data_IF_595682527630
#
_entry.id   IF_595682527630
#
_cell.length_a   1.000
_cell.length_b   1.000
_cell.length_c   1.000
_cell.angle_alpha   90.00
_cell.angle_beta   90.00
_cell.angle_gamma   90.00
#
_symmetry.space_group_name_H-M   'P 1'
#
loop_
_entity.id
_entity.type
_entity.pdbx_description
1 polymer ?
#
# COMPACT_ATOMS: atom_id res chain seq x y z
N UNK A 1 13.25 -19.93 -7.42
CA UNK A 1 12.14 -19.27 -8.02
C UNK A 1 11.50 -18.52 -8.91
N UNK A 2 10.39 -18.04 -9.55
CA UNK A 2 10.43 -17.30 -10.55
C UNK A 2 10.29 -15.91 -9.75
N UNK A 3 10.19 -14.69 -10.20
CA UNK A 3 10.45 -13.39 -10.22
C UNK A 3 10.00 -12.16 -11.10
N UNK A 4 9.69 -11.34 -10.46
CA UNK A 4 9.56 -10.10 -11.71
C UNK A 4 10.71 -8.94 -11.86
N UNK A 5 11.41 -9.33 -12.81
CA UNK A 5 12.78 -8.41 -12.36
C UNK A 5 12.98 -7.55 -13.98
N UNK A 6 13.61 -6.83 -13.86
CA UNK A 6 14.58 -5.74 -15.41
C UNK A 6 15.75 -5.57 -14.93
N UNK A 7 16.26 -5.22 -16.54
CA UNK A 7 17.49 -5.74 -16.83
C UNK A 7 17.79 -4.32 -17.41
N UNK A 8 16.94 -3.32 -17.76
CA UNK A 8 17.16 -1.57 -18.60
C UNK A 8 15.77 -0.87 -17.36
N UNK A 9 16.09 0.01 -18.27
CA UNK A 9 14.96 1.13 -17.60
C UNK A 9 14.55 1.63 -18.24
N UNK A 10 12.71 1.53 -18.23
CA UNK A 10 11.52 1.53 -19.18
C UNK A 10 10.45 2.07 -18.83
N UNK A 11 9.11 1.33 -19.27
CA UNK A 11 7.97 1.28 -19.32
C UNK A 11 7.75 -0.64 -18.63
N UNK A 12 6.86 -0.62 -18.59
CA UNK A 12 6.07 -1.84 -18.19
C UNK A 12 6.29 -2.55 -19.07
N UNK A 13 6.94 -2.86 -20.04
CA UNK A 13 7.38 -3.59 -21.56
C UNK A 13 9.10 -4.06 -20.86
N UNK A 14 9.58 -3.60 -19.76
CA UNK A 14 11.11 -3.87 -19.74
C UNK A 14 11.14 -5.47 -18.52
N UNK A 15 10.08 -5.28 -18.21
CA UNK A 15 9.39 -6.32 -16.76
C UNK A 15 9.66 -7.74 -17.51
N UNK A 16 10.47 -9.01 -16.71
CA UNK A 16 10.50 -10.34 -17.44
C UNK A 16 10.09 -11.36 -16.08
N UNK A 17 9.67 -11.90 -16.44
CA UNK A 17 9.63 -13.15 -15.51
C UNK A 17 10.62 -14.01 -15.56
N UNK A 18 11.93 -14.45 -14.87
CA UNK A 18 12.89 -14.70 -14.52
C UNK A 18 13.13 -15.93 -13.46
N UNK A 19 14.04 -17.28 -14.07
CA UNK A 19 14.40 -17.56 -12.65
C UNK A 19 15.99 -16.72 -11.63
N UNK A 20 15.24 -16.91 -10.26
CA UNK A 20 16.28 -16.44 -9.53
C UNK A 20 16.53 -17.74 -8.30
N UNK A 21 17.42 -17.35 -7.71
CA UNK A 21 17.53 -18.24 -6.50
C UNK A 21 16.78 -17.25 -5.23
N UNK A 22 16.15 -18.27 -4.02
CA UNK A 22 15.16 -18.12 -3.45
C UNK A 22 16.01 -17.30 -2.54
N UNK A 23 15.35 -16.12 -1.56
CA UNK A 23 15.84 -15.67 -0.57
C UNK A 23 15.59 -16.22 0.87
N UNK A 24 16.49 -15.96 1.80
CA UNK A 24 16.62 -16.68 3.10
C UNK A 24 16.05 -15.66 4.21
N UNK A 25 15.19 -15.94 4.88
CA UNK A 25 14.95 -14.94 6.42
C UNK A 25 16.23 -14.78 6.90
N UNK A 26 16.50 -13.61 7.57
CA UNK A 26 17.49 -12.89 8.00
C UNK A 26 17.31 -12.99 9.43
N UNK A 27 17.68 -12.41 10.66
CA UNK A 27 17.55 -12.44 12.31
C UNK A 27 16.42 -11.56 12.29
N UNK A 28 15.72 -11.53 12.45
CA UNK A 28 14.35 -10.52 12.44
C UNK A 28 13.37 -10.38 11.56
N UNK A 29 13.48 -11.45 10.49
CA UNK A 29 12.89 -11.29 9.25
C UNK A 29 11.80 -12.93 9.45
N UNK A 30 10.61 -13.08 8.35
CA UNK A 30 10.30 -14.16 8.21
C UNK A 30 10.31 -13.92 6.07
N UNK A 31 10.42 -15.31 5.63
CA UNK A 31 10.44 -15.61 4.28
C UNK A 31 8.86 -16.03 4.30
N UNK A 32 7.87 -15.50 3.19
CA UNK A 32 6.58 -16.26 2.67
C UNK A 32 6.87 -16.93 1.54
N UNK A 33 6.01 -17.81 1.04
CA UNK A 33 5.11 -18.49 -0.19
C UNK A 33 4.34 -17.16 -0.64
N UNK A 34 4.57 -16.40 -1.50
CA UNK A 34 3.60 -15.42 -1.68
C UNK A 34 2.18 -15.71 -2.42
N UNK A 35 1.04 -15.35 -1.98
CA UNK A 35 -0.11 -15.39 -2.66
C UNK A 35 -0.33 -13.98 -3.26
N UNK A 36 -0.15 -12.90 -2.87
CA UNK A 36 -0.60 -11.77 -4.00
C UNK A 36 0.54 -10.83 -3.05
N UNK A 37 0.91 -10.36 -4.17
CA UNK A 37 1.55 -9.02 -4.01
C UNK A 37 1.15 -7.70 -4.55
N UNK A 38 1.38 -6.60 -3.89
CA UNK A 38 0.89 -4.87 -4.21
C UNK A 38 1.66 -4.51 -5.14
N UNK A 39 1.10 -4.01 -6.23
CA UNK A 39 2.09 -3.12 -7.17
C UNK A 39 1.28 -1.88 -6.96
N UNK A 40 2.26 -0.97 -7.01
CA UNK A 40 2.47 0.97 -6.74
C UNK A 40 3.01 1.37 -7.82
N UNK A 41 2.40 2.74 -7.94
CA UNK A 41 2.84 3.38 -9.07
C UNK A 41 4.39 4.22 -8.24
N UNK A 42 4.93 3.68 -7.35
CA UNK A 42 6.62 3.62 -7.13
C UNK A 42 7.23 2.95 -7.59
N UNK A 43 6.34 1.61 -7.91
CA UNK A 43 7.47 0.53 -8.74
C UNK A 43 7.51 0.60 -9.80
N UNK A 44 6.48 1.49 -10.78
CA UNK A 44 6.79 1.69 -12.13
C UNK A 44 7.79 3.33 -12.48
N UNK A 45 7.56 3.93 -11.10
CA UNK A 45 8.59 4.81 -11.23
C UNK A 45 9.97 4.58 -11.18
N UNK A 46 10.31 3.70 -10.44
CA UNK A 46 11.69 2.73 -10.10
C UNK A 46 12.13 2.75 -11.53
N UNK A 47 10.99 1.89 -12.22
CA UNK A 47 11.67 1.07 -13.35
C UNK A 47 11.82 2.14 -14.42
N UNK A 48 11.46 3.22 -14.24
CA UNK A 48 11.18 4.63 -15.74
C UNK A 48 12.39 5.09 -15.05
N UNK A 49 12.43 5.66 -14.14
CA UNK A 49 13.73 6.84 -13.74
C UNK A 49 15.01 6.25 -13.67
N UNK A 50 15.09 5.13 -13.06
CA UNK A 50 16.32 3.97 -12.51
C UNK A 50 16.70 4.68 -11.47
N UNK A 51 16.13 5.52 -10.62
CA UNK A 51 16.34 5.87 -8.94
C UNK A 51 15.31 6.11 -8.24
N UNK A 52 15.73 5.68 -6.79
CA UNK A 52 14.88 6.07 -6.23
C UNK A 52 14.54 6.95 -4.69
N UNK A 53 14.61 7.80 -4.93
CA UNK A 53 14.56 9.08 -3.68
C UNK A 53 16.42 9.46 -3.96
N UNK A 54 16.33 10.15 -5.37
CA UNK A 54 17.60 10.03 -5.56
C UNK A 54 18.97 8.83 -5.91
N UNK A 55 18.26 7.87 -4.90
CA UNK A 55 20.03 6.62 -5.63
C UNK A 55 19.56 5.76 -6.87
N UNK A 56 20.43 5.91 -7.71
CA UNK A 56 20.61 4.70 -8.43
C UNK A 56 19.68 3.33 -8.11
N UNK A 57 19.20 2.81 -9.11
CA UNK A 57 18.67 1.37 -8.16
C UNK A 57 19.80 0.36 -9.33
N UNK A 58 20.02 -0.29 -8.59
CA UNK A 58 20.76 -1.63 -9.40
C UNK A 58 20.23 -2.04 -10.66
N UNK A 59 20.97 -3.34 -11.41
CA UNK A 59 20.84 -3.80 -12.07
C UNK A 59 21.05 -5.22 -12.17
N UNK A 60 20.30 -6.46 -12.69
CA UNK A 60 18.93 -6.39 -12.65
C UNK A 60 18.43 -6.22 -10.75
N UNK A 61 17.30 -5.58 -11.38
CA UNK A 61 15.96 -5.20 -9.69
C UNK A 61 14.97 -6.16 -10.35
N UNK A 62 14.11 -6.21 -9.24
CA UNK A 62 12.87 -6.75 -9.24
C UNK A 62 11.97 -5.41 -8.44
N UNK A 63 10.85 -5.88 -8.67
CA UNK A 63 9.65 -4.88 -8.27
C UNK A 63 8.85 -5.65 -7.27
N UNK A 64 8.19 -4.72 -6.36
CA UNK A 64 7.38 -5.20 -5.19
C UNK A 64 7.84 -4.56 -3.94
N UNK A 65 7.01 -4.12 -3.03
CA UNK A 65 7.60 -3.58 -1.70
C UNK A 65 6.37 -4.10 -0.72
N UNK A 66 5.36 -4.69 -0.86
CA UNK A 66 4.30 -5.13 0.26
C UNK A 66 3.77 -6.81 -0.46
N UNK A 67 4.02 -7.34 -0.09
CA UNK A 67 3.03 -8.61 -0.38
C UNK A 67 1.94 -9.34 0.73
N UNK A 68 1.27 -10.17 0.45
CA UNK A 68 0.50 -11.56 1.49
C UNK A 68 1.13 -12.74 1.23
N UNK A 69 1.15 -13.60 1.92
CA UNK A 69 1.70 -15.31 1.94
C UNK A 69 1.14 -16.08 3.03
N UNK A 70 2.13 -16.63 3.03
CA UNK A 70 2.37 -18.04 4.21
C UNK A 70 3.62 -18.01 4.65
N UNK A 71 3.84 -18.10 5.60
CA UNK A 71 5.22 -18.20 6.12
C UNK A 71 5.70 -19.96 6.66
N UNK A 72 6.96 -19.45 5.51
CA UNK A 72 7.56 -20.64 4.94
C UNK A 72 9.36 -20.94 6.08
N UNK A 73 9.67 -19.75 6.50
CA UNK A 73 11.13 -19.47 7.35
C UNK A 73 11.21 -18.61 7.85
N UNK A 74 11.77 -18.55 9.27
CA UNK A 74 11.44 -17.91 10.17
C UNK A 74 13.17 -17.89 10.72
N UNK A 75 13.44 -16.61 10.86
CA UNK A 75 14.90 -15.97 10.80
C UNK A 75 14.73 -16.15 12.33
N UNK A 76 16.23 -15.66 12.87
CA UNK A 76 16.30 -15.54 13.99
C UNK A 76 16.20 -14.30 15.16
N UNK A 77 15.16 -14.72 16.80
CA UNK A 77 14.82 -13.74 17.39
C UNK A 77 13.49 -13.56 16.78
N UNK A 78 12.58 -13.74 16.16
CA UNK A 78 11.30 -13.96 15.39
C UNK A 78 10.20 -14.93 16.35
N UNK A 79 9.39 -14.71 17.25
CA UNK A 79 8.85 -15.39 18.10
C UNK A 79 7.54 -15.13 18.07
N UNK A 80 6.85 -14.03 17.38
CA UNK A 80 5.91 -13.80 17.46
C UNK A 80 4.65 -14.43 16.06
N UNK A 81 5.47 -15.19 15.68
CA UNK A 81 4.73 -15.77 13.94
C UNK A 81 5.56 -16.95 13.76
N UNK A 82 4.34 -18.17 13.49
CA UNK A 82 5.37 -19.42 13.58
C UNK A 82 5.09 -19.93 11.51
N UNK A 83 5.94 -21.25 11.20
CA UNK A 83 5.53 -21.69 9.79
C UNK A 83 4.46 -21.92 9.79
N UNK A 84 3.88 -21.94 8.61
CA UNK A 84 2.07 -21.61 8.26
C UNK A 84 1.37 -20.57 8.51
N UNK A 85 1.78 -19.53 9.46
CA UNK A 85 0.80 -18.50 9.66
C UNK A 85 0.87 -17.67 8.37
N UNK A 86 -0.37 -17.22 8.80
CA UNK A 86 -0.97 -16.45 7.15
C UNK A 86 -0.75 -14.42 7.49
N UNK A 87 0.09 -13.98 6.17
CA UNK A 87 0.72 -12.94 7.14
C UNK A 87 0.19 -11.75 5.95
N UNK A 88 0.61 -10.34 6.16
CA UNK A 88 0.53 -9.48 4.94
C UNK A 88 1.84 -8.56 5.70
N UNK A 89 2.89 -7.73 4.74
CA UNK A 89 3.67 -6.92 4.99
C UNK A 89 4.45 -5.97 4.16
N UNK A 90 5.72 -5.77 5.01
CA UNK A 90 6.31 -5.19 3.88
C UNK A 90 7.86 -6.09 3.64
N UNK A 91 8.34 -6.23 2.48
CA UNK A 91 9.72 -6.74 2.11
C UNK A 91 10.22 -6.02 0.56
N UNK A 92 11.01 -6.46 0.13
CA UNK A 92 11.66 -6.41 -1.14
C UNK A 92 11.84 -7.26 -2.00
N UNK A 93 11.21 -6.89 -3.20
CA UNK A 93 11.44 -7.53 -4.42
C UNK A 93 10.24 -8.45 -4.17
N UNK A 94 8.79 -8.20 -4.00
CA UNK A 94 7.62 -8.96 -3.60
C UNK A 94 7.03 -9.66 -4.68
N UNK A 95 7.20 -9.06 -6.35
CA UNK A 95 6.67 -9.80 -6.85
C UNK A 95 7.06 -10.89 -7.52
N UNK A 96 7.35 -12.19 -6.64
CA UNK A 96 8.04 -13.19 -6.74
C UNK A 96 7.19 -14.54 -6.00
N UNK A 97 7.69 -15.72 -6.21
CA UNK A 97 7.09 -16.53 -5.50
C UNK A 97 7.42 -16.79 -3.88
N UNK A 98 8.35 -16.29 -3.92
CA UNK A 98 8.85 -16.19 -2.15
C UNK A 98 9.59 -14.98 -1.64
N UNK A 99 9.07 -14.46 -0.97
CA UNK A 99 9.72 -12.97 -0.75
C UNK A 99 9.65 -12.59 1.04
N UNK A 100 10.98 -12.18 1.40
CA UNK A 100 11.25 -11.89 2.90
C UNK A 100 10.35 -10.20 3.31
N UNK A 101 10.23 -10.75 4.59
CA UNK A 101 9.47 -9.84 5.28
C UNK A 101 10.04 -9.37 5.97
N UNK A 102 10.05 -8.10 6.11
CA UNK A 102 10.61 -7.42 7.26
C UNK A 102 10.17 -6.60 8.61
N UNK A 103 8.75 -6.43 8.06
CA UNK A 103 7.64 -5.95 9.00
C UNK A 103 5.95 -6.66 8.29
N UNK A 104 5.49 -7.33 9.62
CA UNK A 104 4.55 -7.91 9.26
C UNK A 104 3.36 -7.84 10.25
N UNK A 105 2.13 -8.45 9.72
CA UNK A 105 0.81 -8.57 10.65
C UNK A 105 0.56 -9.84 10.47
N UNK A 106 -0.04 -10.77 11.46
CA UNK A 106 -0.90 -11.95 10.64
C UNK A 106 -2.16 -11.02 10.10
N UNK A 107 -2.46 -11.81 8.99
CA UNK A 107 -3.25 -11.71 7.96
C UNK A 107 -5.01 -12.63 8.64
N UNK A 108 -6.01 -11.00 8.76
CA UNK A 108 -7.43 -11.82 9.68
C UNK A 108 -7.99 -12.71 8.56
N UNK A 109 -8.79 -13.76 9.27
CA UNK A 109 -8.77 -14.59 8.55
C UNK A 109 -10.33 -14.62 7.40
N UNK A 110 -10.89 -13.83 7.55
CA UNK A 110 -11.66 -13.15 6.39
C UNK A 110 -11.52 -12.19 5.69
N UNK A 111 -10.32 -11.51 5.61
CA UNK A 111 -9.40 -10.67 4.41
C UNK A 111 -9.04 -11.81 3.56
N UNK A 112 -9.42 -12.03 2.06
CA UNK A 112 -8.57 -12.73 1.24
C UNK A 112 -6.97 -12.36 0.47
N UNK A 113 -6.40 -13.32 0.42
CA UNK A 113 -4.76 -12.79 -0.16
C UNK A 113 -4.74 -11.55 -0.90
N UNK A 114 -5.87 -11.83 -2.20
CA UNK A 114 -5.63 -10.69 -3.06
C UNK A 114 -5.69 -9.36 -2.85
N UNK A 115 -6.85 -9.36 -2.09
CA UNK A 115 -6.72 -7.84 -0.83
C UNK A 115 -5.75 -7.37 -0.37
N UNK A 116 -5.70 -8.32 0.58
CA UNK A 116 -4.32 -8.75 1.72
C UNK A 116 -3.56 -8.07 1.11
N UNK A 117 -2.60 -8.67 -0.28
CA UNK A 117 -1.77 -8.27 -0.69
C UNK A 117 -1.26 -6.51 -0.80
N UNK A 118 -1.78 -6.13 -0.88
CA UNK A 118 -2.74 -5.01 -1.31
C UNK A 118 -2.34 -3.39 -0.25
N UNK A 119 -2.52 -4.31 0.88
CA UNK A 119 -2.98 -3.39 2.15
C UNK A 119 -1.58 -2.70 2.82
N UNK A 120 -0.26 -3.20 3.32
CA UNK A 120 0.80 -2.98 3.73
C UNK A 120 0.98 -0.99 3.47
N UNK A 121 1.09 -0.86 2.27
CA UNK A 121 1.58 0.32 1.46
C UNK A 121 0.46 1.33 1.60
N UNK A 122 -0.66 1.11 1.67
CA UNK A 122 -2.10 1.81 1.48
C UNK A 122 -3.03 2.03 3.24
N UNK A 123 -2.35 0.91 3.73
CA UNK A 123 -2.38 1.25 5.42
C UNK A 123 -1.94 2.05 5.69
N UNK A 124 -0.41 1.35 6.15
CA UNK A 124 0.64 2.25 7.00
C UNK A 124 0.74 3.65 6.21
N UNK A 125 0.54 4.28 5.12
CA UNK A 125 0.82 5.47 4.82
C UNK A 125 0.04 6.37 4.84
N UNK A 126 -1.55 5.49 4.95
CA UNK A 126 -2.43 6.57 5.55
C UNK A 126 -2.81 6.68 7.02
N UNK A 127 -2.20 5.69 8.14
CA UNK A 127 -1.98 5.96 9.22
C UNK A 127 -0.75 6.76 9.58
N UNK A 128 0.61 6.78 8.52
CA UNK A 128 1.15 7.58 9.23
C UNK A 128 0.87 9.47 8.56
N UNK A 129 0.43 9.45 7.31
CA UNK A 129 -0.38 11.07 6.99
C UNK A 129 -1.01 11.45 8.20
N UNK A 130 -1.97 10.36 8.70
CA UNK A 130 -3.33 11.25 9.66
C UNK A 130 -2.43 11.64 11.05
N UNK A 131 -1.60 10.58 11.59
CA UNK A 131 -0.46 11.10 12.11
C UNK A 131 0.41 12.59 12.25
N UNK A 132 0.76 12.66 10.99
CA UNK A 132 1.36 13.55 10.90
C UNK A 132 0.48 14.99 10.58
N UNK A 133 -0.42 14.93 10.30
CA UNK A 133 -1.54 16.02 10.11
C UNK A 133 -1.87 16.03 11.69
N UNK A 134 -1.82 15.41 12.41
CA UNK A 134 -2.35 15.26 13.57
C UNK A 134 -3.97 16.00 14.11
N UNK A 135 -4.88 15.21 13.07
CA UNK A 135 -6.25 15.70 13.08
C UNK A 135 -6.93 14.71 14.06
N UNK A 136 -7.79 15.14 15.02
CA UNK A 136 -8.91 14.70 15.78
C UNK A 136 -10.10 14.57 15.74
N UNK A 137 -10.13 13.63 16.58
CA UNK A 137 -12.18 13.21 16.81
C UNK A 137 -12.63 14.66 16.88
N UNK A 138 -14.05 14.38 16.05
CA UNK A 138 -14.67 15.47 15.95
C UNK A 138 -14.10 17.03 15.09
N UNK A 139 -13.50 16.70 14.17
CA UNK A 139 -12.23 17.84 13.19
C UNK A 139 -13.13 16.85 12.05
N UNK A 140 -12.60 17.98 10.96
CA UNK A 140 -12.96 17.65 9.93
C UNK A 140 -11.80 17.95 8.96
N UNK A 141 -11.51 16.70 7.86
CA UNK A 141 -9.81 16.42 7.32
C UNK A 141 -10.97 16.29 5.42
N UNK A 142 -9.97 17.49 4.73
CA UNK A 142 -10.22 17.13 3.38
C UNK A 142 -8.97 16.17 3.08
N UNK A 143 -9.37 15.50 2.24
CA UNK A 143 -8.82 14.26 1.30
C UNK A 143 -8.64 14.63 -0.37
N UNK A 144 -7.72 14.96 -0.68
CA UNK A 144 -7.46 15.16 -1.78
C UNK A 144 -6.61 13.97 -2.68
N UNK A 145 -7.54 13.20 -3.73
CA UNK A 145 -7.08 11.88 -4.64
C UNK A 145 -8.06 11.50 -4.10
N UNK A 146 -9.15 11.29 -3.21
CA UNK A 146 -9.82 10.34 -2.32
C UNK A 146 -10.40 9.02 -2.45
N UNK A 147 -10.36 8.62 -4.08
CA UNK A 147 -11.04 7.76 -4.26
C UNK A 147 -9.81 6.95 -5.21
N UNK A 148 -8.81 7.07 -4.59
CA UNK A 148 -7.02 6.10 -4.74
C UNK A 148 -7.10 5.63 -3.81
N UNK A 149 -6.13 4.61 -3.79
CA UNK A 149 -5.77 3.43 -2.60
C UNK A 149 -5.48 4.36 -1.45
N UNK A 150 -4.65 4.82 -1.31
CA UNK A 150 -3.95 5.69 0.01
C UNK A 150 -5.50 6.67 0.61
N UNK A 151 -6.13 7.34 -0.42
CA UNK A 151 -7.02 8.17 0.06
C UNK A 151 -8.52 7.53 0.08
N UNK A 152 -9.10 6.20 0.00
CA UNK A 152 -9.35 5.31 0.27
C UNK A 152 -9.71 4.83 2.16
N UNK A 153 -8.25 3.94 2.11
CA UNK A 153 -7.92 3.75 3.33
C UNK A 153 -7.52 4.92 4.01
N UNK A 154 -7.48 6.37 3.95
CA UNK A 154 -7.27 7.09 5.22
C UNK A 154 -8.69 7.60 5.06
N UNK A 155 -9.70 7.61 4.37
CA UNK A 155 -11.17 7.62 4.79
C UNK A 155 -11.62 6.77 5.39
N UNK A 156 -11.09 5.89 5.54
CA UNK A 156 -11.83 4.62 6.68
C UNK A 156 -11.03 4.62 8.06
N UNK A 157 -9.73 4.85 7.73
CA UNK A 157 -9.21 4.92 8.96
C UNK A 157 -9.56 6.37 9.56
N UNK A 158 -10.04 7.70 9.12
CA UNK A 158 -10.07 8.95 9.57
C UNK A 158 -11.68 8.51 9.98
N UNK A 159 -12.51 7.83 10.02
CA UNK A 159 -13.90 7.86 9.82
C UNK A 159 -13.88 7.16 11.43
N UNK A 160 -12.77 5.86 11.25
CA UNK A 160 -12.43 5.33 12.95
C UNK A 160 -12.36 5.91 13.84
N UNK A 161 -11.71 6.82 13.58
CA UNK A 161 -11.08 7.99 14.77
C UNK A 161 -12.12 9.10 14.87
N UNK A 162 -13.34 8.73 14.45
CA UNK A 162 -14.41 9.67 14.37
C UNK A 162 -13.97 11.34 13.87
N UNK A 163 -13.60 11.28 12.67
CA UNK A 163 -12.96 12.44 11.83
C UNK A 163 -14.49 12.75 10.75
N UNK A 164 -14.86 13.39 10.16
CA UNK A 164 -15.26 13.77 9.46
C UNK A 164 -14.41 14.05 8.27
N UNK A 165 -14.27 13.40 6.62
CA UNK A 165 -13.68 13.24 5.74
C UNK A 165 -14.75 13.75 4.62
N UNK A 166 -14.08 15.14 3.65
CA UNK A 166 -14.60 15.66 2.68
C UNK A 166 -13.55 15.25 1.68
N UNK A 167 -13.70 13.93 0.63
CA UNK A 167 -12.93 13.36 -0.43
C UNK A 167 -13.68 14.35 -1.88
N UNK A 168 -11.87 14.47 -2.16
CA UNK A 168 -11.99 15.10 -3.83
C UNK A 168 -11.68 13.99 -4.89
N UNK A 169 -12.52 14.23 -5.74
CA UNK A 169 -12.90 12.80 -6.61
C UNK A 169 -13.35 13.36 -7.85
N UNK A 170 -13.38 13.23 -9.18
CA UNK A 170 -13.76 13.12 -10.12
C UNK A 170 -15.60 13.07 -10.00
N UNK A 171 -16.92 13.25 -10.18
CA UNK A 171 -18.12 13.37 -10.14
C UNK A 171 -18.41 11.23 -10.42
N UNK A 172 -18.26 10.57 -11.00
CA UNK A 172 -18.42 9.01 -11.53
C UNK A 172 -18.12 8.83 -9.97
N UNK A 173 -16.77 9.02 -9.29
CA UNK A 173 -16.88 8.36 -8.17
C UNK A 173 -16.72 8.86 -6.81
N UNK A 174 -17.98 9.72 -6.90
CA UNK A 174 -18.92 10.78 -5.80
C UNK A 174 -19.45 9.26 -5.32
N UNK A 175 -20.26 8.31 -5.62
CA UNK A 175 -21.11 7.38 -4.99
C UNK A 175 -19.81 6.18 -4.46
N UNK A 176 -18.77 6.37 -4.99
CA UNK A 176 -17.79 5.40 -4.31
C UNK A 176 -17.41 6.04 -3.21
N UNK A 177 -17.18 7.23 -2.71
CA UNK A 177 -16.51 8.02 -1.80
C UNK A 177 -17.93 7.80 -0.48
N UNK A 178 -19.03 8.46 -0.60
CA UNK A 178 -20.24 8.06 0.27
C UNK A 178 -20.31 6.72 1.03
N UNK A 179 -20.24 5.30 -0.29
CA UNK A 179 -19.99 4.27 0.27
C UNK A 179 -18.96 3.74 1.25
N UNK A 180 -17.94 4.87 1.81
CA UNK A 180 -16.89 5.16 2.11
C UNK A 180 -17.25 5.90 3.44
N UNK A 181 -17.99 6.24 3.38
CA UNK A 181 -18.14 7.73 4.29
C UNK A 181 -17.68 8.57 4.58
N UNK A 182 -17.45 9.20 3.36
CA UNK A 182 -16.55 10.60 3.19
C UNK A 182 -18.18 11.16 2.04
N UNK A 183 -17.89 12.51 2.56
CA UNK A 183 -18.78 14.13 1.90
C UNK A 183 -17.66 14.39 0.42
N UNK A 184 -18.31 13.94 -0.53
CA UNK A 184 -17.56 14.35 -1.81
C UNK A 184 -17.82 15.54 -2.43
N UNK A 185 -16.52 16.18 -3.09
CA UNK A 185 -16.73 16.81 -3.93
C UNK A 185 -15.54 16.73 -4.81
N UNK A 186 -15.89 17.67 -6.24
CA UNK A 186 -14.98 17.98 -7.02
C UNK A 186 -13.60 18.68 -7.12
N UNK A 187 -12.76 18.23 -7.69
CA UNK A 187 -11.25 19.21 -8.04
C UNK A 187 -11.74 20.31 -8.59
N UNK A 188 -10.57 21.16 -8.78
CA UNK A 188 -9.93 22.50 -10.07
C UNK A 188 -10.68 23.63 -9.05
N UNK A 189 -11.26 24.56 -10.35
CA UNK A 189 -12.44 25.90 -9.84
C UNK A 189 -13.49 25.68 -8.87
N UNK A 190 -13.49 27.06 -8.22
CA UNK A 190 -14.30 26.98 -7.14
C UNK A 190 -14.26 25.86 -5.78
N UNK A 191 -13.49 24.81 -5.70
CA UNK A 191 -12.93 24.37 -4.73
C UNK A 191 -13.09 24.61 -3.64
N UNK A 192 -12.44 25.69 -3.26
CA UNK A 192 -12.50 26.72 -1.47
C UNK A 192 -13.71 26.86 -1.42
N UNK A 193 -14.80 27.63 -2.12
CA UNK A 193 -16.22 27.70 -1.99
C UNK A 193 -17.15 26.78 -1.97
N UNK A 194 -17.14 25.51 -2.63
CA UNK A 194 -17.76 24.20 -2.27
C UNK A 194 -17.19 24.08 -0.44
N UNK A 195 -15.74 23.97 -0.80
CA UNK A 195 -15.67 23.05 1.04
C UNK A 195 -16.05 24.04 2.01
N UNK A 196 -16.65 25.88 1.72
CA UNK A 196 -16.40 26.25 3.21
C UNK A 196 -18.27 25.82 3.31
N UNK A 197 -19.20 25.83 2.20
CA UNK A 197 -20.28 25.35 2.44
C UNK A 197 -20.59 23.82 2.93
N UNK A 198 -19.67 23.21 2.56
CA UNK A 198 -19.80 21.66 3.06
C UNK A 198 -19.67 21.85 4.41
N UNK A 199 -18.58 22.73 5.05
CA UNK A 199 -18.43 22.51 6.16
C UNK A 199 -19.38 23.06 7.05
N UNK A 200 -20.50 24.12 6.67
CA UNK A 200 -21.55 24.70 7.18
C UNK A 200 -22.56 23.43 7.60
N UNK A 201 -22.56 22.00 6.95
CA UNK A 201 -23.74 21.15 7.02
C UNK A 201 -23.00 19.67 7.78
N UNK A 202 -22.17 19.70 7.92
CA UNK A 202 -21.13 18.30 8.34
C UNK A 202 -20.83 18.92 9.93
#
# INVERSE_FOLDING_TARGET
MKAVQFSEYGGPEVLRVVEVDEPHAGAGQVRIAVRAAGVNPSDLMKVRAGTWKGNPIPLPSGIGVEAAGVVDEVGEGVTDILIGDAVLGYGRNTAAQCAVLTNWARKPDDLPFDEAGGFPVVVETSTRILAQVGVKSGETLLVSGAAGGIGSAAIQLARYHGITVIGTASAPKHDYLRGLGAIPTTYGPGLVERLRNLRQTA
#
